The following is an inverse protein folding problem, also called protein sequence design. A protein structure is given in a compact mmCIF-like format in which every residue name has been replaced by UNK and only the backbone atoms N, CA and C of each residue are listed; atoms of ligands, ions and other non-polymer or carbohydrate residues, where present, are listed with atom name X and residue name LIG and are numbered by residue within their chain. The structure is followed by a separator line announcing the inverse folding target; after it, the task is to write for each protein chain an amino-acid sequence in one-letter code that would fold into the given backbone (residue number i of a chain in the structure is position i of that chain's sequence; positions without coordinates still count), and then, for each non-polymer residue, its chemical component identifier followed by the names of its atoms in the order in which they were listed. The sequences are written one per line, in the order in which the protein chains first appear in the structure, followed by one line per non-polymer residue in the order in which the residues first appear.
data_IF_964430886248
#
_entry.id   IF_964430886248
#
_cell.length_a   1.000
_cell.length_b   1.000
_cell.length_c   1.000
_cell.angle_alpha   90.00
_cell.angle_beta   90.00
_cell.angle_gamma   90.00
#
_symmetry.space_group_name_H-M   'P 1'
#
loop_
_entity.id
_entity.type
_entity.pdbx_description
1 polymer ?
#
# COMPACT_ATOMS: atom_id res chain seq x y z
N UNK A 1 -19.25 -3.54 -14.40
CA UNK A 1 -18.04 -2.58 -13.41
C UNK A 1 -17.38 -4.20 -13.20
N UNK A 2 -15.70 -4.03 -13.47
CA UNK A 2 -15.04 -4.94 -12.79
C UNK A 2 -14.88 -4.89 -11.76
N UNK A 3 -14.89 -6.05 -10.63
CA UNK A 3 -14.52 -5.77 -9.35
C UNK A 3 -12.76 -5.75 -9.39
N UNK A 4 -12.47 -4.56 -8.74
CA UNK A 4 -11.17 -4.45 -8.10
C UNK A 4 -10.95 -4.72 -6.64
N UNK A 5 -10.04 -5.59 -6.29
CA UNK A 5 -9.06 -5.57 -5.30
C UNK A 5 -7.80 -5.09 -4.97
N UNK A 6 -7.79 -4.85 -3.78
CA UNK A 6 -6.51 -3.74 -2.98
C UNK A 6 -5.62 -5.02 -2.13
N UNK A 7 -4.67 -5.15 -2.83
CA UNK A 7 -3.55 -5.75 -1.41
C UNK A 7 -2.59 -5.28 -1.67
N UNK A 8 -2.22 -5.10 -0.08
CA UNK A 8 -0.97 -4.24 0.40
C UNK A 8 0.62 -5.49 0.79
N UNK A 9 1.23 -5.32 -0.07
CA UNK A 9 2.91 -6.00 0.20
C UNK A 9 4.26 -5.38 1.12
N UNK A 10 4.68 -6.63 1.58
CA UNK A 10 5.93 -5.97 2.40
C UNK A 10 7.26 -7.01 1.07
N UNK A 11 7.67 -5.55 0.91
CA UNK A 11 8.97 -5.53 0.55
C UNK A 11 9.98 -6.18 1.22
N UNK A 12 11.52 -6.34 0.50
CA UNK A 12 12.49 -6.55 1.47
C UNK A 12 12.77 -5.71 2.46
N UNK A 13 12.81 -4.26 2.55
CA UNK A 13 12.73 -3.18 3.48
C UNK A 13 12.03 -3.18 4.62
N UNK A 14 10.35 -3.48 4.28
CA UNK A 14 9.16 -3.38 5.01
C UNK A 14 9.29 -4.52 5.94
N UNK A 15 9.84 -5.60 5.61
CA UNK A 15 10.18 -7.00 6.33
C UNK A 15 10.78 -6.70 7.37
N UNK A 16 12.30 -5.94 7.35
CA UNK A 16 12.80 -5.62 8.54
C UNK A 16 12.55 -4.01 9.70
N UNK A 17 11.68 -3.85 9.48
CA UNK A 17 11.36 -3.08 10.55
C UNK A 17 10.99 -3.39 11.79
N UNK A 18 11.64 -4.30 12.35
CA UNK A 18 11.77 -5.06 13.49
C UNK A 18 11.75 -3.97 14.92
N UNK A 19 10.96 -3.94 15.61
CA UNK A 19 9.94 -5.19 16.17
C UNK A 19 8.52 -4.72 15.25
N UNK A 20 8.23 -4.00 14.95
CA UNK A 20 7.21 -3.53 14.44
C UNK A 20 6.72 -4.83 13.23
N UNK A 21 7.14 -5.23 12.08
CA UNK A 21 6.59 -5.75 11.14
C UNK A 21 6.99 -7.47 11.13
N UNK A 22 7.28 -7.67 12.62
CA UNK A 22 7.70 -8.92 13.37
C UNK A 22 5.53 -9.07 13.99
N UNK A 23 5.17 -8.73 14.36
CA UNK A 23 4.27 -8.26 15.70
C UNK A 23 2.63 -7.61 14.74
N UNK A 24 2.88 -6.58 13.62
CA UNK A 24 2.03 -6.97 11.92
C UNK A 24 2.72 -6.09 11.06
N UNK A 25 1.60 -6.80 10.10
CA UNK A 25 1.23 -5.88 8.58
C UNK A 25 1.93 -4.76 8.77
N UNK A 26 3.55 -4.02 7.96
CA UNK A 26 3.93 -2.88 8.13
C UNK A 26 2.26 -1.71 7.58
N UNK A 27 1.49 -2.14 6.62
CA UNK A 27 0.16 -2.01 6.17
C UNK A 27 -0.75 -1.16 7.32
N UNK A 28 -0.63 -2.07 8.60
CA UNK A 28 -1.64 -1.53 9.83
C UNK A 28 -0.68 -1.01 10.77
N UNK A 29 0.02 0.08 10.67
CA UNK A 29 1.23 1.06 11.15
C UNK A 29 0.62 2.59 11.02
N UNK A 30 0.22 3.10 12.40
CA UNK A 30 -0.56 4.75 11.96
C UNK A 30 0.78 5.47 11.51
N UNK A 31 -0.05 6.11 10.48
CA UNK A 31 1.15 7.46 10.07
C UNK A 31 -0.13 8.86 9.32
N UNK A 32 0.07 9.33 10.76
CA UNK A 32 -0.73 10.99 10.46
C UNK A 32 -2.23 10.31 11.08
N UNK A 33 -2.70 10.58 11.06
CA UNK A 33 -4.43 10.08 11.02
C UNK A 33 -5.06 8.62 11.01
N UNK A 34 -4.20 8.26 9.65
CA UNK A 34 -4.26 7.04 9.23
C UNK A 34 -3.65 5.76 9.09
N UNK A 35 -4.09 4.17 9.02
CA UNK A 35 -3.11 3.28 9.17
C UNK A 35 -2.23 3.86 7.35
N UNK A 36 -1.07 2.87 7.40
CA UNK A 36 -0.72 3.07 5.62
C UNK A 36 -1.42 2.62 4.72
N UNK A 37 -2.26 1.21 5.20
CA UNK A 37 -3.55 0.54 4.60
C UNK A 37 -4.97 1.54 4.57
N UNK A 38 -5.25 2.17 5.53
CA UNK A 38 -6.75 2.99 5.77
C UNK A 38 -5.97 4.35 4.48
N UNK A 39 -4.86 5.12 4.55
CA UNK A 39 -4.76 5.81 3.27
C UNK A 39 -4.82 5.31 2.03
N UNK A 40 -4.42 3.99 1.65
CA UNK A 40 -4.54 3.43 0.62
C UNK A 40 -5.82 3.06 0.17
N UNK A 41 -6.40 2.40 0.92
CA UNK A 41 -8.05 2.63 0.57
C UNK A 41 -8.46 3.93 0.33
N UNK A 42 -8.33 4.78 0.55
CA UNK A 42 -8.54 5.70 0.55
C UNK A 42 -8.09 6.62 -0.90
N UNK A 43 -6.80 6.43 -1.29
CA UNK A 43 -6.60 7.02 -2.75
C UNK A 43 -7.31 6.03 -3.48
N UNK A 44 -7.83 5.01 -2.93
CA UNK A 44 -8.12 3.53 -4.25
C UNK A 44 -9.50 3.66 -4.22
N UNK A 45 -10.12 4.15 -3.18
CA UNK A 45 -11.43 4.06 -3.16
C UNK A 45 -12.22 2.41 -2.71
N UNK A 46 -11.41 1.45 -2.16
CA UNK A 46 -12.00 0.53 -2.01
C UNK A 46 -11.17 -0.24 -0.79
N UNK A 47 -11.84 -1.13 -0.12
CA UNK A 47 -11.36 -1.70 0.83
C UNK A 47 -9.62 -2.79 0.52
N UNK A 48 -8.94 -3.02 1.69
CA UNK A 48 -7.88 -3.99 1.43
C UNK A 48 -8.30 -5.01 1.56
N UNK A 49 -7.86 -5.87 0.62
CA UNK A 49 -8.35 -7.35 0.74
C UNK A 49 -7.44 -8.38 1.49
N UNK A 50 -6.13 -7.75 1.65
CA UNK A 50 -5.57 -8.46 2.39
C UNK A 50 -4.06 -7.80 2.24
N UNK A 51 -3.06 -8.44 3.26
CA UNK A 51 -1.50 -8.44 3.30
C UNK A 51 -1.22 -9.34 2.50
N UNK A 52 0.38 -9.48 1.73
CA UNK A 52 1.22 -10.04 1.01
C UNK A 52 2.51 -9.93 2.54
N UNK A 53 2.35 -10.54 3.37
CA UNK A 53 3.60 -9.99 4.63
C UNK A 53 4.25 -11.45 4.56
N UNK A 54 4.74 -11.56 6.08
CA UNK A 54 5.70 -12.57 6.54
C UNK A 54 4.63 -13.40 6.49
N UNK A 55 4.93 -14.70 6.17
CA UNK A 55 4.27 -16.29 6.80
C UNK A 55 3.81 -15.48 8.50
N UNK A 56 4.29 -15.84 8.93
CA UNK A 56 4.53 -15.54 10.67
C UNK A 56 3.75 -14.64 10.88
N UNK A 57 2.79 -13.87 10.29
CA UNK A 57 1.93 -12.77 10.39
C UNK A 57 0.12 -13.89 10.13
N UNK A 58 0.58 -15.20 9.48
CA UNK A 58 -1.06 -16.06 9.17
C UNK A 58 -1.23 -15.82 10.46
N UNK A 59 -2.55 -14.90 10.35
CA UNK A 59 -3.70 -15.46 11.33
C UNK A 59 -3.26 -14.27 12.95
N UNK A 60 -2.86 -13.33 11.59
CA UNK A 60 -3.27 -11.95 12.58
C UNK A 60 -4.36 -11.67 12.78
N UNK A 61 -4.45 -11.12 13.53
CA UNK A 61 -6.43 -10.95 14.03
C UNK A 61 -6.26 -9.83 14.98
N UNK A 62 -6.53 -8.61 14.37
CA UNK A 62 -6.69 -7.23 14.98
C UNK A 62 -8.57 -6.81 14.46
N UNK A 63 -9.24 -6.00 15.47
CA UNK A 63 -10.06 -5.16 14.82
C UNK A 63 -10.16 -4.54 13.57
N UNK A 64 -10.93 -4.62 12.35
CA UNK A 64 -11.00 -3.95 11.47
C UNK A 64 -9.53 -3.58 10.55
N UNK A 65 -8.36 -5.08 10.88
CA UNK A 65 -8.04 -4.95 10.35
C UNK A 65 -7.66 -5.85 8.88
N UNK A 66 -7.01 -5.65 7.68
CA UNK A 66 -6.96 -6.85 6.46
C UNK A 66 -6.53 -8.11 7.10
N UNK A 67 -6.60 -9.24 6.41
CA UNK A 67 -6.30 -9.93 6.97
C UNK A 67 -5.17 -10.52 6.37
N UNK A 68 -3.92 -11.59 7.00
CA UNK A 68 -2.88 -11.76 6.08
C UNK A 68 -2.73 -13.19 4.84
N UNK A 69 -2.26 -12.98 3.67
CA UNK A 69 -2.74 -13.79 2.75
C UNK A 69 -1.15 -14.19 1.84
N UNK A 70 -1.41 -15.25 1.12
CA UNK A 70 -0.13 -15.80 0.46
C UNK A 70 -0.85 -15.26 -0.99
N UNK A 71 0.24 -15.46 -2.02
CA UNK A 71 0.03 -15.07 -3.25
C UNK A 71 -0.80 -15.84 -4.01
N UNK A 72 -0.99 -16.89 -4.00
CA UNK A 72 -2.40 -17.77 -4.65
C UNK A 72 -3.51 -17.77 -4.07
N UNK A 73 -3.61 -16.74 -2.86
CA UNK A 73 -4.80 -16.81 -2.54
C UNK A 73 -5.79 -15.10 -3.14
N UNK A 74 -4.70 -14.70 -3.77
CA UNK A 74 -5.52 -13.69 -4.63
C UNK A 74 -6.36 -13.82 -5.96
N UNK A 75 -7.22 -13.33 -5.85
CA UNK A 75 -8.83 -13.41 -6.50
C UNK A 75 -8.05 -13.75 -7.82
N UNK A 76 -8.57 -14.78 -8.68
CA UNK A 76 -8.19 -14.30 -10.47
C UNK A 76 -9.28 -13.66 -10.89
N UNK A 77 -9.37 -13.14 -11.94
CA UNK A 77 -10.59 -12.98 -12.99
C UNK A 77 -10.90 -11.56 -12.27
N UNK A 78 -10.30 -10.75 -11.05
CA UNK A 78 -10.32 -9.67 -10.70
C UNK A 78 -9.25 -8.46 -11.66
N UNK A 79 -9.44 -7.19 -11.39
CA UNK A 79 -8.82 -6.31 -11.36
C UNK A 79 -8.34 -6.10 -10.19
N UNK A 80 -6.71 -6.31 -9.84
CA UNK A 80 -6.14 -6.16 -8.85
C UNK A 80 -4.63 -4.73 -8.87
N UNK A 81 -4.66 -4.22 -7.35
CA UNK A 81 -3.99 -3.60 -6.94
C UNK A 81 -3.04 -3.73 -6.00
N UNK A 82 -1.98 -3.70 -6.07
CA UNK A 82 -1.15 -4.36 -5.57
C UNK A 82 0.73 -3.43 -5.31
N UNK A 83 0.07 -2.96 -3.44
CA UNK A 83 0.75 -1.64 -3.37
C UNK A 83 1.67 -2.04 -2.19
N UNK A 84 2.96 -1.13 -2.18
CA UNK A 84 3.91 -1.67 -0.84
C UNK A 84 3.18 -0.72 0.54
N UNK A 85 3.10 -1.95 1.39
CA UNK A 85 2.22 -1.87 2.78
C UNK A 85 3.72 -0.42 3.36
N UNK A 86 4.61 -0.01 2.71
CA UNK A 86 5.36 1.33 2.97
C UNK A 86 5.14 2.57 2.19
N UNK A 87 4.13 2.22 1.50
CA UNK A 87 3.90 3.53 1.09
C UNK A 87 2.62 4.19 1.56
N UNK A 88 3.04 5.53 1.44
CA UNK A 88 2.02 6.42 1.93
C UNK A 88 1.90 8.20 1.08
N UNK A 89 0.87 7.54 0.13
CA UNK A 89 0.56 8.74 -0.53
C UNK A 89 0.11 9.54 -0.07
N UNK A 90 0.14 10.80 -0.86
CA UNK A 90 -0.87 11.98 -0.42
C UNK A 90 -2.31 11.77 -1.00
N UNK A 91 -3.23 12.78 -0.44
CA UNK A 91 -4.64 12.69 -0.83
C UNK A 91 -4.62 13.29 -2.23
N UNK A 92 -5.12 12.43 -3.33
CA UNK A 92 -5.29 12.81 -4.67
C UNK A 92 -6.26 11.94 -5.13
N UNK A 93 -6.46 12.62 -6.46
CA UNK A 93 -7.53 11.87 -7.88
C UNK A 93 -6.60 10.96 -8.16
N UNK A 94 -7.13 9.79 -8.66
CA UNK A 94 -5.96 9.31 -9.49
C UNK A 94 -7.94 8.15 -10.35
N UNK A 95 -6.78 8.12 -11.44
CA UNK A 95 -7.97 7.64 -12.79
C UNK A 95 -6.81 6.08 -12.77
N UNK A 96 -7.59 4.97 -12.48
CA UNK A 96 -7.15 3.76 -12.88
C UNK A 96 -6.58 3.10 -14.34
N UNK A 97 -5.52 2.57 -14.23
CA UNK A 97 -5.28 2.37 -16.01
C UNK A 97 -5.96 1.06 -16.24
N UNK A 98 -6.67 1.10 -17.18
CA UNK A 98 -6.84 -0.31 -18.34
C UNK A 98 -6.18 -1.03 -18.21
N UNK A 99 -4.84 -0.91 -18.49
CA UNK A 99 -3.94 -1.65 -18.88
C UNK A 99 -2.80 -2.08 -17.92
N UNK A 100 -2.35 -3.10 -17.58
CA UNK A 100 -1.13 -3.53 -16.68
C UNK A 100 -0.39 -2.18 -16.82
N UNK A 101 0.08 -1.60 -15.27
CA UNK A 101 0.87 -0.53 -14.86
C UNK A 101 1.81 -0.22 -13.84
N UNK A 102 2.98 -0.11 -13.48
CA UNK A 102 3.70 -0.27 -12.62
C UNK A 102 3.33 1.57 -11.70
N UNK A 103 3.02 1.38 -10.72
CA UNK A 103 2.58 2.24 -9.40
C UNK A 103 3.87 3.05 -8.86
N UNK A 104 4.36 3.73 -9.25
CA UNK A 104 5.35 4.87 -8.53
C UNK A 104 4.81 5.51 -7.39
N UNK A 105 5.36 6.05 -6.63
CA UNK A 105 5.49 7.70 -5.56
C UNK A 105 6.85 8.17 -5.24
N UNK A 106 6.21 9.25 -6.15
CA UNK A 106 7.40 10.46 -6.60
C UNK A 106 8.82 9.38 -7.13
N UNK A 107 8.26 8.21 -8.35
CA UNK A 107 9.42 8.22 -9.16
C UNK A 107 9.81 6.41 -8.88
N UNK A 108 9.49 6.89 -7.26
CA UNK A 108 9.80 5.28 -6.64
C UNK A 108 8.80 4.16 -6.53
N UNK A 109 9.55 3.22 -7.28
CA UNK A 109 8.58 1.55 -7.45
C UNK A 109 7.95 1.46 -6.32
N UNK A 110 6.39 1.36 -6.44
CA UNK A 110 5.34 1.15 -5.19
C UNK A 110 4.58 -0.16 -5.24
N UNK A 111 4.50 -0.70 -6.27
CA UNK A 111 3.64 -1.35 -7.15
C UNK A 111 3.04 -1.92 -8.00
N UNK A 112 1.90 -2.39 -8.42
CA UNK A 112 1.12 -2.75 -9.59
C UNK A 112 -0.48 -2.62 -9.74
N UNK A 113 -1.10 -2.28 -10.78
CA UNK A 113 -2.60 -2.72 -11.51
C UNK A 113 -2.18 -3.55 -11.97
N UNK A 114 -2.85 -4.49 -12.22
CA UNK A 114 -3.45 -5.55 -12.79
C UNK A 114 -4.79 -5.77 -13.59
N UNK A 115 -5.39 -5.56 -14.80
CA UNK A 115 -6.53 -6.14 -15.06
C UNK A 115 -6.24 -7.38 -15.12
N UNK A 116 -7.67 -7.90 -15.32
CA UNK A 116 -7.98 -9.18 -15.19
C UNK A 116 -6.93 -9.88 -16.28
N UNK A 117 -6.53 -10.93 -16.10
CA UNK A 117 -5.95 -11.90 -17.03
C UNK A 117 -4.23 -11.94 -17.13
N UNK A 118 -4.05 -10.60 -15.68
CA UNK A 118 -2.52 -10.20 -15.93
C UNK A 118 -2.14 -10.87 -14.47
N UNK A 119 -0.95 -11.96 -15.43
CA UNK A 119 0.19 -12.56 -14.17
C UNK A 119 0.29 -12.12 -12.68
N UNK A 120 0.12 -12.37 -11.66
CA UNK A 120 0.58 -11.54 -10.46
C UNK A 120 2.12 -11.73 -10.18
N UNK A 121 2.67 -10.72 -9.54
CA UNK A 121 4.04 -10.46 -9.71
C UNK A 121 4.53 -11.34 -9.05
N UNK A 122 5.91 -11.95 -8.89
CA UNK A 122 6.71 -12.87 -8.71
C UNK A 122 7.23 -12.60 -7.18
N UNK A 123 6.72 -13.49 -6.52
CA UNK A 123 7.88 -12.93 -4.99
C UNK A 123 9.14 -12.42 -4.65
N UNK A 124 9.73 -12.70 -5.93
CA UNK A 124 11.25 -11.88 -5.94
C UNK A 124 10.58 -10.47 -6.85
N UNK A 125 10.03 -10.22 -7.22
CA UNK A 125 9.37 -8.73 -7.88
C UNK A 125 8.65 -7.49 -6.10
N UNK A 126 7.79 -8.55 -5.27
CA UNK A 126 7.51 -8.52 -4.18
C UNK A 126 8.43 -7.96 -3.09
N UNK A 127 9.26 -8.61 -3.41
CA UNK A 127 10.19 -8.34 -2.78
C UNK A 127 11.01 -7.45 -2.90
N UNK A 128 11.60 -7.09 -4.45
CA UNK A 128 12.11 -5.97 -5.12
C UNK A 128 11.40 -5.41 -5.73
N UNK A 129 10.83 -4.25 -5.90
CA UNK A 129 9.57 -3.73 -6.86
C UNK A 129 10.26 -3.07 -7.77
N UNK A 130 11.30 -2.47 -7.16
CA UNK A 130 12.36 -2.00 -8.44
C UNK A 130 12.54 -2.87 -9.80
N UNK A 131 12.15 -4.08 -9.71
CA UNK A 131 12.42 -5.03 -10.71
C UNK A 131 11.01 -4.66 -11.94
N UNK A 132 11.62 -3.60 -12.55
CA UNK A 132 10.56 -3.37 -13.73
C UNK A 132 9.77 -4.56 -14.31
N UNK A 133 8.68 -4.56 -14.40
CA UNK A 133 7.80 -5.83 -14.79
C UNK A 133 7.89 -5.52 -16.88
N UNK A 134 8.25 -4.63 -17.13
CA UNK A 134 7.97 -4.60 -19.35
C UNK A 134 6.89 -3.60 -18.97
N UNK A 135 6.29 -3.20 -18.60
CA UNK A 135 5.14 -2.40 -18.70
C UNK A 135 5.14 -0.65 -19.37
N UNK A 136 4.63 -0.29 -19.92
CA UNK A 136 4.72 0.51 -21.05
C UNK A 136 3.75 1.74 -19.94
N UNK A 137 2.97 1.70 -19.24
CA UNK A 137 2.20 1.99 -18.39
C UNK A 137 2.78 2.68 -17.33
N UNK A 138 2.80 3.83 -16.31
CA UNK A 138 3.05 4.19 -15.29
C UNK A 138 1.97 4.93 -14.44
N UNK A 139 1.21 4.67 -13.08
CA UNK A 139 0.95 5.70 -11.90
C UNK A 139 0.91 6.22 -11.48
N UNK A 140 1.79 7.06 -11.62
CA UNK A 140 2.47 7.81 -10.62
C UNK A 140 1.58 8.74 -9.27
N UNK A 141 2.27 8.77 -8.34
CA UNK A 141 1.33 8.71 -7.05
C UNK A 141 2.29 9.81 -6.22
N UNK A 142 1.78 10.74 -6.25
CA UNK A 142 2.75 11.83 -5.14
C UNK A 142 2.51 11.33 -3.39
N UNK A 143 3.43 11.59 -2.87
CA UNK A 143 3.36 11.25 -1.54
C UNK A 143 5.10 10.32 -0.93
N UNK A 144 4.83 9.39 -0.20
CA UNK A 144 6.33 8.90 0.09
C UNK A 144 6.22 7.92 -0.11
N UNK A 145 7.36 7.06 0.07
CA UNK A 145 7.68 5.52 0.54
C UNK A 145 8.65 5.55 1.60
N UNK A 146 8.04 5.65 2.43
CA UNK A 146 8.85 5.53 3.89
C UNK A 146 9.90 4.19 4.39
N UNK A 147 11.34 4.70 4.18
CA UNK A 147 12.66 4.17 4.62
C UNK A 147 12.53 3.48 5.73
N UNK A 148 12.54 4.20 6.94
CA UNK A 148 12.54 3.45 8.00
C UNK A 148 11.37 3.49 9.44
N UNK A 149 11.43 2.70 9.92
CA UNK A 149 10.05 3.03 11.19
C UNK A 149 10.21 3.73 11.91
N UNK A 150 11.44 4.23 12.33
CA UNK A 150 11.68 5.31 12.89
C UNK A 150 10.87 6.72 12.19
N UNK A 151 10.76 6.68 11.10
CA UNK A 151 10.39 8.22 10.09
C UNK A 151 8.65 8.09 10.67
N UNK A 152 7.87 7.11 10.55
CA UNK A 152 6.90 7.06 10.93
C UNK A 152 6.67 7.94 12.99
N UNK A 153 7.42 7.98 13.64
CA UNK A 153 7.42 8.56 14.75
C UNK A 153 8.06 9.84 14.50
N UNK A 154 8.81 10.49 13.82
CA UNK A 154 9.72 11.44 13.26
C UNK A 154 8.90 12.46 12.50
N UNK A 155 8.11 12.00 11.75
CA UNK A 155 7.19 12.52 10.60
C UNK A 155 5.29 12.31 11.21
N UNK A 156 5.85 11.72 12.45
CA UNK A 156 4.26 11.89 12.92
C UNK A 156 3.64 13.24 13.14
N UNK A 157 3.61 14.24 13.76
CA UNK A 157 3.29 15.31 13.88
C UNK A 157 2.84 16.16 13.14
N UNK A 158 3.79 16.27 11.80
CA UNK A 158 3.48 16.98 10.67
C UNK A 158 2.30 16.02 9.34
N UNK A 159 2.59 14.61 9.53
CA UNK A 159 1.45 14.28 8.40
C UNK A 159 -0.11 13.98 9.55
N UNK A 160 -0.14 14.07 10.92
CA UNK A 160 -1.11 14.33 11.18
C UNK A 160 -1.89 16.11 11.30
N UNK A 161 -0.71 16.96 11.08
CA UNK A 161 -1.12 18.38 10.34
C UNK A 161 -1.84 18.32 9.06
N UNK A 162 -1.16 17.61 8.15
CA UNK A 162 -1.34 18.12 6.89
C UNK A 162 -3.05 16.77 6.67
N UNK A 163 -3.12 15.84 7.75
CA UNK A 163 -3.93 14.97 7.54
C UNK A 163 -5.32 15.45 7.57
N UNK A 164 -5.31 16.14 9.11
CA UNK A 164 -6.55 16.64 9.38
C UNK A 164 -6.42 18.43 8.80
N UNK A 165 -5.96 19.08 8.12
CA UNK A 165 -6.14 19.97 7.07
C UNK A 165 -6.79 19.69 5.80
N UNK A 166 -6.31 17.97 5.57
CA UNK A 166 -6.71 17.74 4.44
C UNK A 166 -8.41 16.78 4.58
N UNK A 167 -8.45 16.15 5.86
CA UNK A 167 -9.65 14.68 5.93
C UNK A 167 -10.62 15.94 6.76
N UNK A 168 -10.71 16.59 7.57
CA UNK A 168 -11.12 17.63 8.42
C UNK A 168 -10.88 19.68 7.67
N UNK A 169 -11.02 20.05 6.77
CA UNK A 169 -10.77 21.27 6.25
C UNK A 169 -11.84 22.21 7.55
N UNK A 170 -12.63 21.48 8.11
CA UNK A 170 -13.33 22.28 9.07
C UNK A 170 -12.85 22.39 10.54
N UNK A 171 -11.56 22.27 11.02
CA UNK A 171 -11.35 21.87 11.65
C UNK A 171 -9.42 22.34 12.08
N UNK A 172 -8.95 23.32 11.20
CA UNK A 172 -7.85 24.00 11.31
C UNK A 172 -6.95 23.30 12.31
N UNK A 173 -6.05 23.30 12.29
CA UNK A 173 -4.89 23.47 13.69
C UNK A 173 -4.50 25.19 13.45
N UNK A 174 -4.77 25.71 14.64
CA UNK A 174 -4.53 26.77 14.89
C UNK A 174 -3.03 26.89 15.98
#
# INVERSE_FOLDING_TARGET
MTQTNLYLFEDRRARRWAPFSLTRPAGELLFGCLTLRERAEHIFGMKCQGHLSRHALVGFDEPDSAPTISLDEISEGTRQIIISSRAAPDFQDIELPDEPAWITVNGIPAGWVLPPGTEPPSELALRDPSINPGYSKVLELQGEIIEYPWTLLAQNPARIQTDIETLWPQHPCA
#
